data_IF_231045961991
#
_entry.id   IF_231045961991
#
_cell.length_a   1.000
_cell.length_b   1.000
_cell.length_c   1.000
_cell.angle_alpha   90.00
_cell.angle_beta   90.00
_cell.angle_gamma   90.00
#
_symmetry.space_group_name_H-M   'P 1'
#
loop_
_entity.id
_entity.type
_entity.pdbx_description
1 polymer ?
#
# COMPACT_ATOMS: atom_id res chain seq x y z
N UNK A 1 15.97 14.46 -3.67
CA UNK A 1 14.30 14.62 -3.41
C UNK A 1 13.40 14.23 -4.26
N UNK A 2 13.27 12.83 -4.57
CA UNK A 2 12.34 12.36 -5.57
C UNK A 2 10.96 13.05 -5.60
N UNK A 3 10.65 13.81 -6.66
CA UNK A 3 9.35 14.55 -6.79
C UNK A 3 8.02 13.78 -6.46
N UNK A 4 8.38 11.91 -6.48
CA UNK A 4 7.59 11.21 -6.51
C UNK A 4 7.07 10.74 -4.73
N UNK A 5 7.99 10.92 -3.93
CA UNK A 5 7.68 10.89 -2.33
C UNK A 5 6.53 11.97 -2.24
N UNK A 6 7.25 12.81 -2.88
CA UNK A 6 6.03 14.71 -2.23
C UNK A 6 4.53 14.41 -2.88
N UNK A 7 4.83 13.75 -4.12
CA UNK A 7 3.20 13.67 -4.82
C UNK A 7 2.59 12.35 -4.06
N UNK A 8 3.54 11.31 -3.54
CA UNK A 8 2.73 10.06 -3.18
C UNK A 8 1.70 10.92 -1.32
N UNK A 9 2.65 11.98 -0.80
CA UNK A 9 2.39 12.14 0.63
C UNK A 9 0.58 13.13 0.05
N UNK A 10 0.90 13.80 -1.17
CA UNK A 10 -0.32 14.60 -1.34
C UNK A 10 -1.08 13.92 -1.52
N UNK A 11 -1.03 12.66 -2.41
CA UNK A 11 -2.30 11.75 -2.76
C UNK A 11 -2.81 11.00 -1.41
N UNK A 12 -1.69 11.00 -0.47
CA UNK A 12 -2.63 10.23 1.00
C UNK A 12 -3.47 11.14 1.52
N UNK A 13 -2.83 12.08 1.73
CA UNK A 13 -3.75 13.71 2.80
C UNK A 13 -4.90 13.85 1.31
N UNK A 14 -4.77 14.07 0.22
CA UNK A 14 -5.97 13.86 -0.13
C UNK A 14 -6.99 13.09 -0.62
N UNK A 15 -6.78 11.63 -0.44
CA UNK A 15 -7.96 10.37 -0.24
C UNK A 15 -8.30 10.30 1.28
N UNK A 16 -7.25 11.16 2.13
CA UNK A 16 -7.76 10.81 3.43
C UNK A 16 -9.04 12.07 3.45
N UNK A 17 -8.69 13.47 3.18
CA UNK A 17 -10.11 14.25 2.86
C UNK A 17 -10.68 14.14 2.40
N UNK A 18 -10.76 13.22 1.38
CA UNK A 18 -11.73 12.46 0.57
C UNK A 18 -12.90 11.77 1.45
N UNK A 19 -11.81 11.01 2.06
CA UNK A 19 -13.09 9.60 2.88
C UNK A 19 -12.99 10.24 4.02
N UNK A 20 -12.91 11.75 4.66
CA UNK A 20 -13.27 12.08 5.86
C UNK A 20 -13.88 13.49 5.97
N UNK A 21 -13.94 14.13 4.54
CA UNK A 21 -14.43 15.34 4.81
C UNK A 21 -15.77 15.53 3.90
N UNK A 22 -15.70 14.50 2.69
CA UNK A 22 -16.70 14.36 1.44
C UNK A 22 -17.62 13.39 1.70
N UNK A 23 -18.92 13.47 0.93
CA UNK A 23 -20.17 13.11 0.83
C UNK A 23 -19.53 11.44 -0.20
N UNK A 24 -18.88 12.13 -0.57
CA UNK A 24 -18.64 10.77 -1.60
C UNK A 24 -17.63 9.82 -0.97
N UNK A 25 -16.64 10.11 0.19
CA UNK A 25 -16.37 8.97 0.93
C UNK A 25 -17.42 8.33 2.03
N UNK A 26 -18.49 9.67 2.19
CA UNK A 26 -19.53 8.98 3.49
C UNK A 26 -20.13 7.81 2.41
N UNK A 27 -20.80 7.95 1.36
CA UNK A 27 -21.32 7.12 0.58
C UNK A 27 -20.29 5.89 0.49
N UNK A 28 -19.22 5.87 0.03
CA UNK A 28 -18.25 4.85 -0.07
C UNK A 28 -18.02 3.80 1.16
N UNK A 29 -17.76 4.41 2.78
CA UNK A 29 -18.28 3.74 3.83
C UNK A 29 -19.38 3.30 3.95
N UNK A 30 -20.81 3.82 3.36
CA UNK A 30 -22.08 2.96 3.57
C UNK A 30 -21.79 1.63 2.67
N UNK A 31 -21.74 2.03 1.42
CA UNK A 31 -21.21 0.63 0.70
C UNK A 31 -21.01 -0.19 1.03
N UNK A 32 -19.01 0.25 1.37
CA UNK A 32 -18.19 -1.24 2.41
C UNK A 32 -18.88 -1.65 3.02
N UNK A 33 -19.75 -1.10 4.19
CA UNK A 33 -20.50 -1.88 5.18
C UNK A 33 -21.67 -2.79 4.96
N UNK A 34 -22.81 -2.16 4.15
CA UNK A 34 -23.96 -3.35 3.49
C UNK A 34 -24.08 -2.63 2.28
N UNK A 35 -23.55 -3.52 1.32
CA UNK A 35 -24.66 -3.25 0.13
C UNK A 35 -25.89 -2.88 -0.44
N UNK A 36 -26.68 -3.66 0.79
CA UNK A 36 -27.79 -4.15 0.39
C UNK A 36 -28.73 -2.66 1.26
N UNK A 37 -27.89 -1.79 2.39
CA UNK A 37 -28.16 -1.36 3.54
C UNK A 37 -28.44 0.17 2.08
N UNK A 38 -26.96 -0.11 1.22
CA UNK A 38 -26.17 1.49 0.52
C UNK A 38 -27.75 1.42 -0.22
N UNK A 39 -28.64 0.37 -1.19
CA UNK A 39 -29.36 0.20 -2.08
C UNK A 39 -30.50 0.89 -1.58
N UNK A 40 -30.58 -0.11 0.05
CA UNK A 40 -32.02 1.08 0.43
C UNK A 40 -32.33 2.11 0.82
N UNK A 41 -31.06 2.87 1.34
CA UNK A 41 -30.77 4.27 1.73
C UNK A 41 -31.00 5.07 -0.05
N UNK A 42 -31.27 4.39 -1.18
CA UNK A 42 -30.80 5.27 -2.19
C UNK A 42 -29.70 5.34 -2.96
N UNK A 43 -28.55 4.83 -2.51
CA UNK A 43 -27.50 4.80 -3.23
C UNK A 43 -27.02 3.97 -4.19
N UNK A 44 -26.54 4.64 -5.63
CA UNK A 44 -25.79 4.12 -6.64
C UNK A 44 -25.05 3.40 -6.72
N UNK A 45 -25.74 2.23 -5.94
CA UNK A 45 -23.96 1.46 -6.08
C UNK A 45 -23.10 0.63 -7.18
N UNK A 46 -23.61 0.37 -8.33
CA UNK A 46 -22.95 0.22 -9.21
C UNK A 46 -21.86 1.27 -9.59
N UNK A 47 -22.10 2.71 -9.84
CA UNK A 47 -22.24 3.88 -10.11
C UNK A 47 -20.58 4.05 -9.38
N UNK A 48 -21.00 4.43 -7.70
CA UNK A 48 -19.91 4.37 -6.61
C UNK A 48 -18.85 3.59 -7.12
N UNK A 49 -18.93 1.85 -7.02
CA UNK A 49 -18.13 1.30 -7.61
C UNK A 49 -17.49 1.41 -8.56
N UNK A 50 -18.08 1.70 -9.92
CA UNK A 50 -17.16 2.21 -11.36
C UNK A 50 -16.17 3.37 -10.73
N UNK A 51 -16.80 4.24 -10.16
CA UNK A 51 -16.15 5.20 -9.67
C UNK A 51 -14.82 5.11 -8.87
N UNK A 52 -15.00 4.10 -7.62
CA UNK A 52 -13.62 3.86 -6.88
C UNK A 52 -12.95 3.39 -7.97
N UNK A 53 -13.04 2.45 -8.50
CA UNK A 53 -12.62 1.85 -9.95
C UNK A 53 -11.55 2.49 -10.32
N UNK A 54 -12.20 3.28 -10.71
CA UNK A 54 -11.37 4.63 -11.36
C UNK A 54 -10.51 5.44 -11.16
N UNK A 55 -10.65 5.69 -9.84
CA UNK A 55 -10.07 6.25 -9.02
C UNK A 55 -8.63 5.84 -8.53
N UNK A 56 -9.24 4.42 -8.56
CA UNK A 56 -7.65 3.38 -7.58
C UNK A 56 -7.02 3.20 -9.21
N UNK A 57 -7.21 3.14 -10.22
CA UNK A 57 -6.48 2.95 -11.30
C UNK A 57 -5.67 4.23 -11.65
N UNK A 58 -6.62 5.67 -11.94
CA UNK A 58 -5.55 6.56 -11.95
C UNK A 58 -4.64 6.88 -10.37
N UNK A 59 -4.70 6.78 -9.43
CA UNK A 59 -3.56 6.59 -8.91
C UNK A 59 -2.72 5.76 -8.62
N UNK A 60 -2.75 4.51 -9.31
CA UNK A 60 -2.60 3.02 -9.23
C UNK A 60 -1.28 3.65 -10.88
N UNK A 61 -1.57 4.20 -11.78
CA UNK A 61 -1.64 4.71 -13.11
C UNK A 61 0.05 5.43 -12.80
N UNK A 62 -0.57 6.58 -11.80
CA UNK A 62 -0.07 7.99 -11.20
C UNK A 62 1.44 7.24 -10.71
N UNK A 63 1.51 6.59 -9.73
CA UNK A 63 2.37 5.80 -8.97
C UNK A 63 3.50 5.28 -9.85
N UNK A 64 2.99 4.55 -11.28
CA UNK A 64 4.05 4.07 -12.32
C UNK A 64 4.07 4.86 -12.84
N UNK A 65 3.58 5.97 -13.31
CA UNK A 65 4.01 7.26 -14.12
C UNK A 65 5.28 7.70 -13.41
N UNK A 66 4.94 8.05 -12.20
CA UNK A 66 6.12 8.62 -11.38
C UNK A 66 7.82 7.98 -10.94
N UNK A 67 7.22 6.28 -11.10
CA UNK A 67 8.52 5.33 -11.04
C UNK A 67 9.35 5.46 -12.23
N UNK A 68 8.47 5.33 -13.55
CA UNK A 68 8.87 5.30 -14.87
C UNK A 68 9.98 6.79 -14.99
N UNK A 69 9.48 7.64 -14.91
CA UNK A 69 9.68 9.11 -15.40
C UNK A 69 10.67 9.50 -14.48
N UNK A 70 10.37 9.20 -13.20
CA UNK A 70 11.21 9.39 -12.30
C UNK A 70 12.73 9.17 -11.92
N UNK A 71 12.49 7.69 -11.92
CA UNK A 71 13.72 6.95 -11.73
C UNK A 71 14.68 6.78 -12.96
N UNK A 72 13.87 6.07 -13.99
CA UNK A 72 14.42 5.55 -15.13
C UNK A 72 14.29 6.26 -16.69
N UNK A 73 13.80 7.32 -16.30
CA UNK A 73 13.43 8.11 -18.23
C UNK A 73 13.31 7.24 -19.10
N UNK A 74 12.85 6.34 -19.19
CA UNK A 74 12.14 5.69 -20.64
C UNK A 74 11.64 4.31 -20.03
N UNK A 75 10.86 4.07 -20.81
CA UNK A 75 10.48 2.52 -20.57
C UNK A 75 10.81 1.39 -20.65
N UNK A 76 11.29 0.76 -20.41
CA UNK A 76 12.08 -0.61 -20.54
C UNK A 76 11.16 -1.53 -20.78
N UNK A 77 11.76 -2.41 -21.77
CA UNK A 77 10.95 -3.74 -22.52
C UNK A 77 10.33 -4.79 -21.36
N UNK A 78 11.45 -4.80 -19.85
CA UNK A 78 11.84 -5.65 -18.94
C UNK A 78 10.99 -5.10 -17.62
N UNK A 79 10.81 -3.86 -17.58
CA UNK A 79 9.95 -3.20 -16.37
C UNK A 79 8.64 -4.18 -15.91
N UNK A 80 9.41 -4.75 -14.87
CA UNK A 80 8.90 -5.62 -13.63
C UNK A 80 9.02 -5.26 -12.18
N UNK A 81 8.70 -3.88 -11.29
CA UNK A 81 9.27 -3.75 -10.01
C UNK A 81 8.78 -5.17 -9.32
N UNK A 82 8.06 -5.39 -9.75
CA UNK A 82 7.21 -7.06 -8.29
C UNK A 82 6.77 -5.99 -7.36
N UNK A 83 5.80 -4.72 -7.50
CA UNK A 83 5.59 -3.61 -6.11
C UNK A 83 4.17 -4.61 -5.57
N UNK A 84 3.70 -5.31 -6.70
CA UNK A 84 2.44 -5.98 -5.73
C UNK A 84 2.48 -6.96 -4.72
N UNK A 85 3.72 -7.66 -5.03
CA UNK A 85 4.37 -8.89 -4.16
C UNK A 85 4.90 -8.29 -3.16
N UNK A 86 5.28 -7.37 -2.91
CA UNK A 86 6.30 -6.55 -1.86
C UNK A 86 5.44 -5.63 -1.51
N UNK A 87 4.22 -4.48 -1.83
CA UNK A 87 3.47 -3.50 -1.14
C UNK A 87 1.98 -3.81 -0.73
N UNK A 88 1.65 -5.24 -1.40
CA UNK A 88 0.33 -5.56 -0.88
C UNK A 88 0.35 -5.92 0.44
N UNK A 89 1.38 -7.04 0.27
CA UNK A 89 1.23 -7.16 2.20
C UNK A 89 1.37 -6.10 3.06
N UNK A 90 2.42 -5.53 2.70
CA UNK A 90 3.06 -4.32 4.13
C UNK A 90 1.39 -3.32 3.78
N UNK A 91 0.57 -3.22 3.06
CA UNK A 91 -0.53 -1.98 3.33
C UNK A 91 -1.04 -3.08 4.01
N UNK A 92 -1.72 -4.21 3.49
CA UNK A 92 -2.70 -5.19 4.88
C UNK A 92 -2.24 -5.15 6.32
N UNK A 93 -0.59 -5.05 6.17
CA UNK A 93 -0.39 -5.01 7.99
C UNK A 93 -0.40 -3.72 8.43
N UNK A 94 -0.52 -2.42 7.36
CA UNK A 94 -0.77 -1.65 8.05
C UNK A 94 -2.13 -1.44 8.32
N UNK A 95 -3.26 -2.81 8.75
CA UNK A 95 -4.65 -2.56 8.17
C UNK A 95 -5.54 -1.02 7.54
N UNK A 96 -5.06 -1.40 6.14
CA UNK A 96 -5.34 -0.31 5.33
C UNK A 96 -5.52 0.92 6.00
N UNK A 97 -4.51 1.46 6.86
CA UNK A 97 -4.69 2.31 7.18
C UNK A 97 -3.68 3.79 6.73
N UNK A 98 -4.05 4.35 5.69
CA UNK A 98 -2.71 5.45 5.21
C UNK A 98 -1.68 5.89 6.23
N UNK A 99 -1.78 6.21 6.64
CA UNK A 99 -0.96 6.78 8.11
C UNK A 99 0.17 5.84 8.18
N UNK A 100 -0.48 4.56 8.77
CA UNK A 100 -0.10 3.32 8.75
C UNK A 100 1.42 3.07 7.80
N UNK A 101 0.44 2.73 6.63
CA UNK A 101 1.50 2.63 5.41
C UNK A 101 2.37 3.56 4.69
N UNK A 102 2.38 4.70 5.68
CA UNK A 102 3.89 5.82 5.38
C UNK A 102 4.96 4.70 6.24
N UNK A 103 4.27 4.98 7.65
CA UNK A 103 5.42 3.82 8.26
C UNK A 103 6.21 2.70 7.92
N UNK A 104 5.30 1.73 7.09
CA UNK A 104 5.61 0.24 7.38
C UNK A 104 5.95 0.44 5.92
N UNK A 105 5.72 1.18 4.94
CA UNK A 105 6.72 1.23 3.82
C UNK A 105 7.70 1.82 3.71
N UNK A 106 8.28 3.21 4.14
CA UNK A 106 9.14 3.38 4.87
C UNK A 106 10.31 2.07 5.67
N UNK A 107 10.09 1.88 6.60
CA UNK A 107 10.48 0.81 7.57
C UNK A 107 11.20 -0.61 6.69
N UNK A 108 10.57 -1.16 5.60
CA UNK A 108 10.58 -1.70 4.48
C UNK A 108 11.60 -1.04 3.36
N UNK A 109 11.43 -0.27 2.86
CA UNK A 109 12.62 0.57 2.36
C UNK A 109 13.75 0.83 2.75
N UNK A 110 13.83 0.94 4.09
CA UNK A 110 14.99 1.24 4.78
C UNK A 110 16.14 -0.01 5.02
N UNK A 111 14.66 -1.10 5.07
CA UNK A 111 15.49 -2.72 5.12
C UNK A 111 15.92 -2.88 3.93
N UNK A 112 15.45 -3.01 3.00
CA UNK A 112 15.78 -3.69 1.61
C UNK A 112 16.34 -2.73 1.33
N UNK A 113 16.67 -1.68 1.23
CA UNK A 113 18.13 -0.56 0.59
C UNK A 113 19.03 -0.76 0.84
N UNK A 114 19.21 -1.02 2.61
CA UNK A 114 20.35 -1.21 3.62
C UNK A 114 20.74 -2.88 3.33
N UNK A 115 19.80 -3.60 3.18
CA UNK A 115 19.88 -5.01 2.84
C UNK A 115 21.08 -5.02 2.07
N UNK A 116 20.45 -4.78 0.92
CA UNK A 116 21.00 -4.60 -0.63
C UNK A 116 22.40 -4.06 -0.73
N UNK A 117 22.37 -2.94 0.15
CA UNK A 117 23.40 -2.22 0.01
C UNK A 117 24.94 -3.39 0.93
N UNK A 118 24.57 -3.74 2.38
CA UNK A 118 25.32 -4.67 3.09
C UNK A 118 25.42 -5.79 1.96
N UNK A 119 24.60 -6.65 1.29
CA UNK A 119 24.84 -7.90 0.23
C UNK A 119 26.04 -7.31 -0.76
N UNK A 120 25.62 -5.91 -1.32
CA UNK A 120 26.67 -5.28 -2.36
C UNK A 120 28.14 -5.38 -2.12
N UNK A 121 28.03 -4.94 -0.78
CA UNK A 121 29.90 -5.16 0.24
C UNK A 121 30.33 -6.24 0.37
N UNK A 122 29.64 -7.19 0.52
CA UNK A 122 29.99 -8.40 0.82
C UNK A 122 29.87 -9.06 -0.55
N UNK A 123 29.58 -8.68 -1.91
CA UNK A 123 30.13 -9.25 -3.13
C UNK A 123 29.10 -10.97 -3.28
N UNK A 124 27.44 -10.49 -2.50
CA UNK A 124 26.80 -11.50 -2.33
C UNK A 124 25.68 -11.17 -4.05
N UNK A 125 25.39 -12.59 -4.38
CA UNK A 125 24.08 -12.12 -5.14
C UNK A 125 22.88 -11.44 -4.67
N UNK A 126 22.27 -10.87 -5.50
CA UNK A 126 21.10 -9.25 -4.93
C UNK A 126 19.60 -10.23 -4.79
N UNK A 127 19.56 -11.45 -4.50
CA UNK A 127 18.43 -12.37 -4.30
C UNK A 127 18.36 -11.70 -2.51
N UNK A 128 19.13 -11.40 -1.83
CA UNK A 128 18.79 -11.23 -0.40
C UNK A 128 18.05 -10.33 -0.33
N UNK A 129 17.50 -9.01 -0.77
CA UNK A 129 16.08 -7.99 -0.79
C UNK A 129 15.00 -9.55 -1.06
N UNK A 130 14.50 -10.05 -1.23
CA UNK A 130 13.55 -11.58 -1.37
C UNK A 130 13.48 -12.06 -0.11
N UNK A 131 14.85 -12.83 0.34
CA UNK A 131 14.87 -13.25 1.89
C UNK A 131 14.45 -12.45 2.75
N UNK A 132 15.20 -11.53 2.59
CA UNK A 132 14.52 -10.31 3.67
C UNK A 132 12.96 -9.62 3.56
N UNK A 133 12.10 -9.85 2.97
CA UNK A 133 10.96 -9.41 2.56
C UNK A 133 10.18 -10.68 3.15
N UNK A 134 10.67 -12.06 3.03
CA UNK A 134 10.49 -13.18 3.53
C UNK A 134 10.50 -13.77 5.07
N UNK A 135 11.68 -13.37 5.59
CA UNK A 135 11.37 -12.63 6.88
C UNK A 135 10.96 -11.61 7.69
N UNK A 136 11.15 -10.50 7.19
CA UNK A 136 9.95 -10.03 7.24
C UNK A 136 8.94 -10.35 7.70
N UNK A 137 8.17 -10.94 6.62
CA UNK A 137 6.48 -11.34 6.81
C UNK A 137 6.39 -12.85 7.65
N UNK A 138 7.17 -13.62 7.72
CA UNK A 138 7.55 -14.21 8.59
C UNK A 138 7.18 -14.40 10.11
N UNK A 139 8.60 -13.19 10.87
CA UNK A 139 8.05 -12.10 11.76
C UNK A 139 7.27 -11.63 11.88
N UNK A 140 6.41 -11.11 11.21
CA UNK A 140 5.51 -10.17 11.67
C UNK A 140 3.64 -11.20 11.35
N UNK A 141 4.22 -12.27 10.38
CA UNK A 141 3.00 -13.30 11.06
C UNK A 141 3.37 -14.03 12.14
N UNK A 142 4.06 -14.30 12.48
CA UNK A 142 4.50 -14.39 14.28
C UNK A 142 4.14 -13.70 15.01
N UNK A 143 4.33 -12.21 14.85
CA UNK A 143 3.88 -10.97 15.71
C UNK A 143 2.36 -10.84 16.30
N UNK A 144 1.82 -10.91 14.70
CA UNK A 144 0.17 -10.80 14.40
C UNK A 144 -0.53 -12.42 15.20
N UNK A 145 0.16 -13.48 15.29
CA UNK A 145 -0.25 -14.51 15.63
C UNK A 145 0.06 -14.76 17.49
N UNK A 146 1.02 -13.42 17.66
CA UNK A 146 1.20 -13.86 19.07
C UNK A 146 0.33 -12.85 19.92
N UNK A 147 0.30 -11.63 19.37
CA UNK A 147 -1.10 -10.67 19.39
C UNK A 147 -2.25 -11.20 19.92
N UNK A 148 -2.83 -11.99 18.66
CA UNK A 148 -3.92 -12.42 18.60
C UNK A 148 -4.11 -13.33 20.21
N UNK A 149 -2.71 -14.47 20.60
CA UNK A 149 -2.78 -15.31 21.61
C UNK A 149 -2.86 -14.07 22.90
N UNK A 150 -2.56 -13.34 22.55
CA UNK A 150 -2.37 -12.51 23.51
C UNK A 150 -3.85 -12.05 24.19
N UNK A 151 -4.21 -11.52 22.89
CA UNK A 151 -5.59 -10.80 23.16
C UNK A 151 -6.23 -11.91 23.55
N UNK A 152 -6.28 -13.08 23.48
CA UNK A 152 -7.51 -14.05 23.80
C UNK A 152 -7.11 -14.68 24.95
N UNK A 153 -6.17 -14.48 25.90
CA UNK A 153 -5.82 -14.23 27.38
C UNK A 153 -6.16 -13.33 28.14
N UNK A 154 -6.42 -12.30 27.66
CA UNK A 154 -7.14 -11.41 28.19
C UNK A 154 -8.61 -10.96 28.04
N UNK A 155 -9.04 -11.93 27.68
CA UNK A 155 -10.72 -12.11 27.91
C UNK A 155 -11.17 -13.34 28.44
#
# INVERSE_FOLDING_TARGET
ISSGLVLGLIAIALVHLMMTRTAFGLKLRVVGASPRAARHAGLDVPGLTVAVFALSAALAGLAGAVDVLGVYGNVRADWNPAFGLVVIPVVFLARLNGFAAIGFVALLSILSIGGESAARRMGVPTYFTLVLVAVVLIVLALAEWADQRLRARRG
#
